data_IF_070247412288
#
_entry.id   IF_070247412288
#
_cell.length_a   1.000
_cell.length_b   1.000
_cell.length_c   1.000
_cell.angle_alpha   90.00
_cell.angle_beta   90.00
_cell.angle_gamma   90.00
#
_symmetry.space_group_name_H-M   'P 1'
#
loop_
_entity.id
_entity.type
_entity.pdbx_description
1 polymer ?
#
# COMPACT_ATOMS: atom_id res chain seq x y z
N UNK A 1 -10.97 -8.62 -6.76
CA UNK A 1 -10.57 -7.23 -6.58
C UNK A 1 -11.03 -7.10 -5.54
N UNK A 2 -10.46 -6.70 -4.47
CA UNK A 2 -11.20 -6.13 -3.44
C UNK A 2 -10.56 -4.59 -2.88
N UNK A 3 -11.31 -3.50 -2.46
CA UNK A 3 -11.22 -2.21 -2.14
C UNK A 3 -10.72 -2.71 -0.47
N UNK A 4 -9.92 -1.78 -0.45
CA UNK A 4 -9.56 -1.90 1.49
C UNK A 4 -9.06 -0.61 1.84
N UNK A 5 -9.38 -0.34 3.14
CA UNK A 5 -8.85 0.72 3.65
C UNK A 5 -7.78 0.47 3.88
N UNK A 6 -6.17 1.41 3.54
CA UNK A 6 -5.31 1.43 4.39
C UNK A 6 -4.58 2.78 5.13
N UNK A 7 -4.31 2.67 6.30
CA UNK A 7 -3.95 3.82 7.12
C UNK A 7 -1.84 3.68 7.39
N UNK A 8 -1.30 4.63 6.81
CA UNK A 8 -0.02 4.23 7.02
C UNK A 8 0.18 5.85 7.77
N UNK A 9 0.57 5.97 9.01
CA UNK A 9 0.50 7.09 9.78
C UNK A 9 -0.39 8.24 9.68
N UNK A 10 -0.05 9.34 9.83
CA UNK A 10 -0.84 9.95 9.10
C UNK A 10 -2.03 10.10 7.86
N UNK A 11 -1.59 9.28 6.65
CA UNK A 11 -1.99 8.88 5.50
C UNK A 11 -3.55 7.85 5.58
N UNK A 12 -4.41 8.21 4.97
CA UNK A 12 -5.38 7.36 4.82
C UNK A 12 -5.70 6.96 3.35
N UNK A 13 -5.58 6.02 2.73
CA UNK A 13 -5.84 5.11 1.33
C UNK A 13 -6.88 4.53 1.65
N UNK A 14 -8.13 5.29 1.00
CA UNK A 14 -9.29 4.95 0.85
C UNK A 14 -9.89 3.68 -0.07
N UNK A 15 -9.24 3.73 -1.23
CA UNK A 15 -9.07 3.01 -2.33
C UNK A 15 -7.76 2.31 -2.95
N UNK A 16 -7.52 1.42 -1.78
CA UNK A 16 -6.17 0.44 -2.03
C UNK A 16 -6.87 -0.90 -2.15
N UNK A 17 -5.89 -1.54 -3.64
CA UNK A 17 -6.51 -2.78 -3.95
C UNK A 17 -6.11 -4.05 -3.48
N UNK A 18 -6.65 -4.82 -3.36
CA UNK A 18 -6.64 -6.08 -3.20
C UNK A 18 -6.49 -7.54 -4.37
N UNK A 19 -6.16 -8.71 -4.51
CA UNK A 19 -6.56 -9.20 -5.62
C UNK A 19 -8.08 -10.15 -4.71
N UNK A 20 -7.42 -10.33 -3.61
CA UNK A 20 -8.74 -11.00 -2.62
C UNK A 20 -8.08 -10.77 -0.73
N UNK A 21 -9.07 -10.68 0.05
CA UNK A 21 -8.48 -10.78 1.42
C UNK A 21 -7.76 -11.38 1.93
N UNK A 22 -7.16 -12.57 1.42
CA UNK A 22 -6.43 -13.35 2.09
C UNK A 22 -5.12 -13.03 0.94
N UNK A 23 -4.63 -12.31 -0.03
CA UNK A 23 -4.02 -11.74 -0.65
C UNK A 23 -2.68 -11.30 0.37
N UNK A 24 -1.19 -11.74 -0.06
CA UNK A 24 -0.24 -11.06 1.25
C UNK A 24 0.95 -9.93 0.14
N UNK A 25 -0.60 -8.75 -0.28
CA UNK A 25 0.26 -8.04 -1.27
C UNK A 25 -1.14 -7.06 -1.52
N UNK A 26 -0.99 -5.76 -1.29
CA UNK A 26 -2.04 -4.99 -1.38
C UNK A 26 -1.08 -3.56 -2.79
N UNK A 27 -2.27 -2.66 -3.39
CA UNK A 27 -1.74 -1.86 -4.50
C UNK A 27 -3.00 -0.70 -4.08
N UNK A 28 -1.40 -0.01 -3.97
CA UNK A 28 -1.88 1.96 -3.54
C UNK A 28 -1.95 2.10 -4.75
N UNK A 29 -3.06 2.95 -5.06
CA UNK A 29 -3.15 3.85 -6.82
C UNK A 29 -2.17 5.24 -6.10
N UNK A 30 -1.69 6.00 -7.04
CA UNK A 30 -0.84 6.78 -7.04
C UNK A 30 -1.63 8.09 -7.49
N UNK A 31 -2.85 7.91 -8.17
CA UNK A 31 -3.53 8.95 -8.97
C UNK A 31 -4.58 9.67 -7.71
N UNK A 32 -4.41 8.87 -6.81
CA UNK A 32 -5.47 9.27 -5.43
C UNK A 32 -4.84 10.45 -4.52
N UNK A 33 -3.47 10.19 -4.53
CA UNK A 33 -2.46 10.68 -3.67
C UNK A 33 -0.99 10.58 -3.59
N UNK A 34 -0.83 11.72 -4.51
CA UNK A 34 0.54 11.09 -5.57
C UNK A 34 1.33 12.32 -4.07
N UNK A 35 1.49 12.71 -2.95
CA UNK A 35 2.29 13.34 -2.12
C UNK A 35 2.78 11.92 -1.68
N UNK A 36 1.61 11.00 -1.08
CA UNK A 36 2.26 9.93 -1.00
C UNK A 36 2.54 9.18 -1.20
N UNK A 37 2.45 8.69 -2.66
CA UNK A 37 2.97 8.29 -3.40
C UNK A 37 4.49 8.55 -3.92
N UNK A 38 4.99 9.45 -3.77
CA UNK A 38 6.16 10.13 -3.88
C UNK A 38 7.08 9.79 -2.48
N UNK A 39 6.64 9.90 -1.29
CA UNK A 39 7.42 9.45 -0.02
C UNK A 39 7.41 7.94 -0.06
N UNK A 40 6.65 6.94 -0.85
CA UNK A 40 6.89 5.37 -0.92
C UNK A 40 8.08 5.47 -2.17
N UNK A 41 8.12 6.47 -2.93
CA UNK A 41 9.21 5.80 -3.83
C UNK A 41 10.59 6.28 -2.95
N UNK A 42 10.40 7.10 -1.93
CA UNK A 42 11.88 7.27 -1.10
C UNK A 42 12.21 6.08 -0.20
N UNK A 43 11.15 5.17 -0.21
CA UNK A 43 11.62 3.73 0.92
C UNK A 43 12.21 2.65 0.36
N UNK A 44 13.25 1.58 0.89
CA UNK A 44 13.42 0.97 0.26
C UNK A 44 12.95 -0.43 0.85
N UNK A 45 13.28 -1.78 0.07
CA UNK A 45 12.03 -2.84 0.53
C UNK A 45 12.55 -3.77 1.47
N UNK A 46 13.79 -3.33 2.27
CA UNK A 46 13.98 -3.91 3.38
C UNK A 46 13.51 -3.20 4.91
N UNK A 47 13.17 -2.02 4.97
CA UNK A 47 12.15 -1.61 5.78
C UNK A 47 10.88 -1.70 5.92
N UNK A 48 9.99 -2.19 7.12
CA UNK A 48 8.98 -2.52 7.56
C UNK A 48 8.52 -1.45 7.51
N UNK A 49 7.44 -0.73 7.04
CA UNK A 49 6.34 0.49 7.61
C UNK A 49 4.83 -0.22 8.80
N UNK A 50 5.43 0.47 9.35
CA UNK A 50 4.20 -0.18 10.34
C UNK A 50 2.73 0.96 9.21
N UNK A 51 1.34 0.06 9.94
CA UNK A 51 0.34 0.32 9.03
C UNK A 51 -1.04 -0.56 9.42
N UNK A 52 -2.23 -0.22 9.07
CA UNK A 52 -3.84 -0.57 9.42
C UNK A 52 -4.48 -0.74 8.40
N UNK A 53 -4.62 -2.02 7.98
CA UNK A 53 -5.62 -2.92 6.87
C UNK A 53 -7.15 -3.10 7.57
N UNK A 54 -8.03 -2.00 7.49
CA UNK A 54 -9.17 -2.31 7.44
C UNK A 54 -9.14 -2.61 8.70
N UNK A 55 -8.83 -1.61 9.61
CA UNK A 55 -8.29 -1.44 11.01
C UNK A 55 -7.38 -2.76 11.63
N UNK A 56 -6.75 -3.48 11.16
CA UNK A 56 -6.02 -4.58 11.69
C UNK A 56 -4.21 -3.93 11.18
N UNK A 57 -3.73 -4.04 12.52
CA UNK A 57 -2.60 -4.16 12.56
C UNK A 57 -1.54 -4.94 11.11
N UNK A 58 -0.48 -4.10 10.80
CA UNK A 58 0.17 -5.21 9.29
C UNK A 58 1.74 -4.31 9.36
N UNK A 59 2.68 -4.88 8.93
CA UNK A 59 3.82 -4.87 8.47
C UNK A 59 3.99 -4.38 6.66
N UNK A 60 4.15 -3.52 6.35
CA UNK A 60 4.24 -3.48 4.75
C UNK A 60 6.02 -3.06 4.80
N UNK A 61 5.59 -4.00 3.25
CA UNK A 61 7.16 -4.04 2.71
C UNK A 61 6.90 -3.20 1.12
N UNK A 62 7.94 -2.70 0.71
CA UNK A 62 7.60 -2.28 -0.71
C UNK A 62 8.45 -3.19 -1.57
N UNK A 63 7.41 -3.83 -2.28
CA UNK A 63 7.80 -5.05 -3.15
C UNK A 63 8.19 -4.19 -4.94
N UNK A 64 6.92 -3.43 -5.36
CA UNK A 64 7.23 -3.16 -6.93
C UNK A 64 6.24 -2.31 -7.12
N UNK A 65 6.84 -1.15 -8.38
CA UNK A 65 5.74 -0.14 -8.80
C UNK A 65 5.13 -0.74 -10.05
N UNK A 66 4.16 -0.90 -9.82
CA UNK A 66 3.29 -1.48 -11.68
C UNK A 66 3.02 -0.30 -12.33
N UNK A 67 3.51 -0.20 -13.13
CA UNK A 67 3.90 1.33 -14.03
C UNK A 67 2.89 1.15 -15.47
N UNK A 68 1.46 0.37 -15.60
CA UNK A 68 0.75 -0.27 -15.79
C UNK A 68 -0.88 0.57 -15.80
N UNK A 69 -0.67 0.03 -13.98
CA UNK A 69 -1.93 0.62 -13.30
C UNK A 69 -1.31 1.94 -12.30
N UNK A 70 -0.25 2.59 -12.14
CA UNK A 70 0.21 3.26 -12.02
C UNK A 70 -0.26 3.17 -10.40
N UNK A 71 0.24 2.42 -9.85
CA UNK A 71 0.02 1.44 -8.67
C UNK A 71 1.57 1.09 -7.55
N UNK A 72 1.74 1.77 -6.30
CA UNK A 72 2.76 1.04 -5.41
C UNK A 72 2.33 -0.59 -4.77
N UNK A 73 3.19 -1.35 -5.37
CA UNK A 73 2.82 -3.35 -4.75
C UNK A 73 3.39 -3.26 -3.48
N UNK A 74 2.86 -3.09 -2.31
CA UNK A 74 3.25 -3.69 -0.89
C UNK A 74 3.02 -4.82 -0.86
N UNK A 75 4.04 -5.31 0.05
CA UNK A 75 3.64 -7.30 0.63
C UNK A 75 3.28 -6.42 1.86
N UNK A 76 2.63 -7.99 2.68
CA UNK A 76 1.76 -7.45 3.99
C UNK A 76 2.52 -8.55 4.58
N UNK A 77 2.94 -8.47 5.95
CA UNK A 77 3.45 -9.20 7.35
C UNK A 77 3.04 -8.77 8.39
#
# INVERSE_FOLDING_TARGET
>A
MCIVKLKISSYEINDAVMASHKSDTVSIPCDSDTDFCMQLDGWDEHTSIPATLDEKPVLLYRDRYDKENHHWVMKLA
#
